data_IF_038914495842
#
_entry.id   IF_038914495842
#
_cell.length_a   1.000
_cell.length_b   1.000
_cell.length_c   1.000
_cell.angle_alpha   90.00
_cell.angle_beta   90.00
_cell.angle_gamma   90.00
#
_symmetry.space_group_name_H-M   'P 1'
#
loop_
_entity.id
_entity.type
_entity.pdbx_description
1 polymer ?
#
# COMPACT_ATOMS: atom_id res chain seq x y z
N UNK A 1 3.73 11.22 59.36
CA UNK A 1 2.20 10.31 59.04
C UNK A 1 2.40 10.85 57.82
N UNK A 2 2.69 10.10 56.48
CA UNK A 2 2.60 9.82 54.93
C UNK A 2 1.43 8.77 54.88
N UNK A 3 0.22 9.23 54.26
CA UNK A 3 -1.06 7.96 54.18
C UNK A 3 -1.96 8.62 52.64
N UNK A 4 -1.03 9.33 52.26
CA UNK A 4 -2.16 10.27 50.81
C UNK A 4 -1.98 10.07 49.40
N UNK A 5 -0.41 9.53 49.14
CA UNK A 5 -0.59 8.86 47.76
C UNK A 5 -0.67 7.58 47.60
N UNK A 6 -0.51 6.85 47.73
CA UNK A 6 -1.11 5.28 47.49
C UNK A 6 -2.55 5.62 46.85
N UNK A 7 -3.84 5.82 47.07
CA UNK A 7 -5.36 6.04 47.05
C UNK A 7 -4.71 6.64 45.39
N UNK A 8 -4.50 6.90 44.92
CA UNK A 8 -4.61 8.06 43.95
C UNK A 8 -4.44 7.00 43.11
N UNK A 9 -3.54 6.31 43.04
CA UNK A 9 -2.93 5.65 41.90
C UNK A 9 -3.56 4.34 41.38
N UNK A 10 -4.23 3.89 42.93
CA UNK A 10 -5.18 2.32 42.54
C UNK A 10 -6.51 2.83 41.88
N UNK A 11 -6.72 3.81 41.91
CA UNK A 11 -8.16 4.50 41.20
C UNK A 11 -7.96 4.67 39.87
N UNK A 12 -7.04 4.97 39.51
CA UNK A 12 -6.55 5.42 38.22
C UNK A 12 -6.48 3.77 37.19
N UNK A 13 -5.00 2.67 38.17
CA UNK A 13 -5.44 1.64 37.51
C UNK A 13 -6.33 0.57 37.59
N UNK A 14 -7.86 1.13 38.40
CA UNK A 14 -9.23 -0.01 38.47
C UNK A 14 -9.70 0.77 37.08
N UNK A 15 -9.49 2.12 36.38
CA UNK A 15 -10.14 2.68 35.85
C UNK A 15 -9.69 2.29 34.28
N UNK A 16 -8.56 2.43 34.24
CA UNK A 16 -7.66 1.38 32.96
C UNK A 16 -7.93 0.49 33.07
N UNK A 17 -8.38 -0.92 33.73
CA UNK A 17 -8.65 -2.34 33.73
C UNK A 17 -10.07 -2.34 33.57
N UNK A 18 -10.99 -1.07 33.91
CA UNK A 18 -12.73 -1.74 33.68
C UNK A 18 -12.87 -0.69 31.74
N UNK A 19 -11.57 -0.14 31.09
CA UNK A 19 -11.71 0.36 30.43
C UNK A 19 -11.27 -0.27 29.29
N UNK A 20 -10.42 -1.22 29.45
CA UNK A 20 -9.44 -2.55 28.64
C UNK A 20 -10.78 -3.56 28.22
N UNK A 21 -11.11 -3.97 30.08
CA UNK A 21 -12.07 -5.22 29.64
C UNK A 21 -13.29 -4.88 28.86
N UNK A 22 -13.77 -3.82 28.66
CA UNK A 22 -14.97 -3.11 27.58
C UNK A 22 -14.78 -3.40 26.38
N UNK A 23 -13.51 -2.96 26.05
CA UNK A 23 -13.01 -2.51 24.87
C UNK A 23 -12.75 -4.15 24.11
N UNK A 24 -12.43 -4.71 25.07
CA UNK A 24 -12.22 -6.24 24.71
C UNK A 24 -13.42 -7.31 24.63
N UNK A 25 -14.85 -6.73 25.35
CA UNK A 25 -16.20 -7.56 25.15
C UNK A 25 -16.45 -6.58 23.73
N UNK A 26 -16.29 -5.37 23.43
CA UNK A 26 -16.21 -5.26 22.27
C UNK A 26 -16.18 -5.79 21.33
N UNK A 27 -14.69 -6.36 21.06
CA UNK A 27 -13.93 -6.67 20.18
C UNK A 27 -14.55 -8.03 19.94
N UNK A 28 -14.71 -8.95 21.27
CA UNK A 28 -15.28 -10.11 21.24
C UNK A 28 -16.71 -10.02 20.23
N UNK A 29 -17.66 -9.13 20.50
CA UNK A 29 -19.05 -9.33 20.11
C UNK A 29 -18.74 -8.86 18.16
N UNK A 30 -17.46 -7.89 17.98
CA UNK A 30 -17.46 -7.79 16.40
C UNK A 30 -17.10 -8.70 15.62
N UNK A 31 -16.16 -9.66 16.65
CA UNK A 31 -15.48 -10.86 15.94
C UNK A 31 -16.95 -12.49 16.39
N UNK A 32 -17.71 -12.28 16.74
CA UNK A 32 -19.01 -12.94 17.03
C UNK A 32 -19.58 -12.80 15.97
N UNK A 33 -20.09 -11.46 15.57
CA UNK A 33 -21.19 -11.23 14.64
C UNK A 33 -20.72 -11.91 13.02
N UNK A 34 -19.67 -11.77 12.82
CA UNK A 34 -18.87 -12.28 11.57
C UNK A 34 -19.01 -13.72 11.13
N UNK A 35 -18.97 -14.34 12.75
CA UNK A 35 -18.72 -15.94 12.48
C UNK A 35 -20.93 -16.65 12.21
N UNK A 36 -21.38 -15.23 12.70
CA UNK A 36 -22.94 -15.69 12.44
C UNK A 36 -23.57 -16.00 11.12
N UNK A 37 -22.84 -15.37 10.48
CA UNK A 37 -23.53 -15.28 8.68
C UNK A 37 -22.70 -16.72 7.53
N UNK A 38 -21.66 -17.07 8.57
CA UNK A 38 -20.86 -18.21 8.19
C UNK A 38 -22.86 -19.49 8.24
N UNK A 39 -23.37 -19.73 9.38
CA UNK A 39 -24.42 -21.04 9.52
C UNK A 39 -25.19 -21.02 8.70
N UNK A 40 -25.62 -19.49 7.95
CA UNK A 40 -26.39 -19.68 7.03
C UNK A 40 -26.48 -20.47 6.05
N UNK A 41 -25.21 -20.24 5.23
CA UNK A 41 -25.07 -21.33 4.38
C UNK A 41 -24.83 -22.52 4.64
N UNK A 42 -25.08 -23.34 5.57
CA UNK A 42 -25.08 -24.69 5.93
C UNK A 42 -26.44 -25.51 5.53
N UNK A 43 -27.90 -25.03 6.27
CA UNK A 43 -28.43 -25.27 6.35
C UNK A 43 -29.16 -25.26 5.11
N UNK A 44 -28.99 -24.18 4.42
CA UNK A 44 -29.64 -24.93 2.35
C UNK A 44 -29.27 -26.15 1.90
N UNK A 45 -27.81 -26.12 1.88
CA UNK A 45 -27.37 -27.44 1.13
C UNK A 45 -28.06 -28.59 1.79
N UNK A 46 -28.84 -28.71 3.05
CA UNK A 46 -29.48 -30.04 3.49
C UNK A 46 -30.82 -30.20 2.55
N UNK A 47 -31.20 -28.43 2.22
CA UNK A 47 -32.85 -29.09 1.74
C UNK A 47 -32.98 -29.86 0.33
N UNK A 48 -31.99 -29.73 -0.22
CA UNK A 48 -31.64 -30.03 -1.82
C UNK A 48 -31.44 -31.88 -1.79
N UNK A 49 -30.84 -32.76 -1.12
CA UNK A 49 -31.23 -33.69 -1.56
C UNK A 49 -32.40 -34.93 -1.05
N UNK A 50 -33.22 -34.22 -0.50
CA UNK A 50 -34.81 -34.47 -0.39
C UNK A 50 -36.33 -34.36 -1.47
N UNK A 51 -35.89 -34.92 -2.47
CA UNK A 51 -36.55 -34.77 -4.03
C UNK A 51 -36.85 -36.36 -4.04
N UNK A 52 -37.85 -36.75 -3.70
CA UNK A 52 -38.47 -38.08 -3.71
C UNK A 52 -38.44 -38.21 -5.16
N UNK A 53 -38.78 -39.44 -5.86
CA UNK A 53 -38.92 -39.43 -7.54
C UNK A 53 -40.76 -39.44 -7.62
N UNK A 54 -41.13 -38.19 -8.62
CA UNK A 54 -42.17 -38.27 -9.31
C UNK A 54 -41.99 -38.43 -10.59
N UNK A 55 -42.54 -39.57 -10.74
CA UNK A 55 -42.39 -40.11 -12.27
C UNK A 55 -42.73 -39.22 -13.02
N UNK A 56 -42.35 -39.19 -14.63
CA UNK A 56 -43.16 -38.12 -15.22
C UNK A 56 -44.01 -38.97 -15.74
N UNK A 57 -45.28 -38.24 -16.06
CA UNK A 57 -46.64 -38.84 -16.82
C UNK A 57 -45.57 -38.96 -18.43
N UNK A 58 -45.73 -40.14 -18.82
CA UNK A 58 -45.40 -40.35 -19.95
C UNK A 58 -46.00 -39.53 -21.17
N UNK A 59 -45.91 -38.35 -21.28
CA UNK A 59 -46.78 -37.32 -22.30
C UNK A 59 -46.24 -38.03 -23.59
N UNK A 60 -47.16 -38.03 -24.49
CA UNK A 60 -46.73 -38.92 -25.83
C UNK A 60 -46.28 -37.04 -26.98
N UNK A 61 -45.26 -37.59 -27.65
CA UNK A 61 -44.95 -36.04 -28.62
C UNK A 61 -45.73 -35.16 -29.25
N UNK A 62 -47.12 -36.11 -29.48
CA UNK A 62 -47.91 -35.12 -30.25
C UNK A 62 -48.68 -34.35 -29.44
N UNK A 63 -48.88 -34.72 -28.27
CA UNK A 63 -49.83 -34.04 -27.31
C UNK A 63 -49.19 -32.64 -26.58
N UNK A 64 -47.71 -32.66 -26.87
CA UNK A 64 -46.56 -31.69 -26.69
C UNK A 64 -46.88 -30.88 -28.10
N UNK A 65 -46.82 -31.11 -28.93
CA UNK A 65 -46.63 -30.37 -30.03
C UNK A 65 -48.01 -29.39 -30.49
N UNK A 66 -48.95 -30.04 -29.77
CA UNK A 66 -50.61 -29.91 -29.66
C UNK A 66 -50.17 -28.43 -28.85
N UNK A 67 -49.92 -28.94 -27.51
CA UNK A 67 -50.10 -28.00 -26.41
C UNK A 67 -48.79 -26.72 -26.55
N UNK A 68 -47.84 -26.75 -27.24
CA UNK A 68 -46.84 -25.50 -28.17
C UNK A 68 -47.75 -24.98 -28.99
N UNK A 69 -48.80 -25.48 -29.70
CA UNK A 69 -49.25 -24.59 -31.15
C UNK A 69 -50.40 -23.90 -30.24
N UNK A 70 -51.11 -24.07 -29.03
CA UNK A 70 -52.05 -23.47 -28.35
C UNK A 70 -51.98 -22.49 -27.16
N UNK A 71 -50.02 -22.60 -26.70
CA UNK A 71 -49.64 -21.43 -26.56
C UNK A 71 -49.52 -20.36 -26.62
N UNK A 72 -50.02 -19.46 -26.46
CA UNK A 72 -49.43 -17.87 -26.82
C UNK A 72 -48.18 -17.59 -26.60
N UNK A 73 -47.89 -17.01 -27.50
CA UNK A 73 -45.96 -16.75 -27.31
C UNK A 73 -46.08 -15.43 -26.18
N UNK A 74 -45.19 -16.34 -25.11
CA UNK A 74 -44.81 -15.66 -23.81
C UNK A 74 -43.92 -14.27 -24.25
N UNK A 75 -44.72 -13.52 -24.03
CA UNK A 75 -43.77 -11.77 -24.49
C UNK A 75 -43.20 -11.89 -23.24
N UNK A 76 -41.85 -12.94 -23.48
CA UNK A 76 -40.62 -12.54 -22.65
C UNK A 76 -40.81 -10.87 -22.53
N UNK A 77 -40.96 -10.38 -21.03
CA UNK A 77 -40.65 -8.83 -20.40
C UNK A 77 -39.50 -9.35 -20.00
N UNK A 78 -38.40 -8.67 -21.18
CA UNK A 78 -37.21 -8.64 -20.26
C UNK A 78 -37.26 -7.96 -19.13
N UNK A 79 -37.04 -8.66 -17.70
CA UNK A 79 -37.03 -7.93 -16.48
C UNK A 79 -35.34 -6.98 -17.27
N UNK A 80 -35.22 -5.24 -16.31
CA UNK A 80 -33.84 -4.98 -16.34
C UNK A 80 -33.00 -6.22 -15.61
N UNK A 81 -31.55 -6.37 -16.63
CA UNK A 81 -30.55 -6.64 -16.01
C UNK A 81 -30.53 -6.25 -14.74
N UNK A 82 -30.09 -7.15 -13.84
CA UNK A 82 -30.22 -5.89 -12.27
C UNK A 82 -28.43 -5.22 -12.89
N UNK A 83 -28.23 -4.48 -12.87
CA UNK A 83 -26.74 -3.50 -13.01
C UNK A 83 -26.10 -3.79 -12.05
N UNK A 84 -25.30 -5.45 -12.53
CA UNK A 84 -24.55 -6.08 -11.67
C UNK A 84 -23.04 -4.86 -11.66
N UNK A 85 -22.77 -4.51 -10.44
CA UNK A 85 -21.61 -3.21 -10.45
C UNK A 85 -20.01 -4.00 -10.64
N UNK A 86 -19.54 -3.34 -11.47
CA UNK A 86 -18.46 -3.79 -12.15
C UNK A 86 -17.86 -4.39 -11.27
N UNK A 87 -16.85 -5.67 -11.46
CA UNK A 87 -16.37 -6.09 -10.54
C UNK A 87 -14.73 -5.09 -10.08
N UNK A 88 -14.32 -4.86 -9.21
CA UNK A 88 -13.37 -4.14 -9.21
C UNK A 88 -11.88 -4.65 -9.71
N UNK A 89 -11.44 -5.62 -9.95
CA UNK A 89 -10.71 -6.24 -11.29
C UNK A 89 -10.68 -5.85 -12.63
N UNK A 90 -12.17 -5.75 -12.83
CA UNK A 90 -12.40 -4.90 -13.90
C UNK A 90 -12.20 -3.83 -14.28
N UNK A 91 -12.16 -2.62 -12.98
CA UNK A 91 -11.79 -1.51 -12.86
C UNK A 91 -10.22 -1.26 -12.86
N UNK A 92 -9.44 -1.84 -11.94
CA UNK A 92 -8.10 -1.79 -12.44
C UNK A 92 -7.46 -2.29 -13.67
N UNK A 93 -8.01 -3.13 -14.46
CA UNK A 93 -8.07 -3.20 -15.93
C UNK A 93 -8.14 -2.41 -16.59
N UNK A 94 -8.93 -1.58 -16.74
CA UNK A 94 -9.53 -0.67 -18.00
C UNK A 94 -9.04 0.65 -17.09
N UNK A 95 -8.32 0.53 -16.32
CA UNK A 95 -7.65 1.81 -15.20
C UNK A 95 -6.03 1.28 -16.03
N UNK A 96 -5.22 0.83 -15.90
CA UNK A 96 -3.94 0.19 -17.00
C UNK A 96 -3.90 0.08 -18.03
N UNK A 97 -5.20 0.01 -18.81
CA UNK A 97 -5.40 0.21 -20.26
C UNK A 97 -5.19 1.37 -20.73
N UNK A 98 -6.14 2.28 -20.10
CA UNK A 98 -5.84 3.89 -20.14
C UNK A 98 -4.56 4.17 -19.84
N UNK A 99 -3.45 3.57 -18.98
CA UNK A 99 -2.45 4.63 -18.46
C UNK A 99 -1.58 4.17 -19.37
N UNK A 100 -1.39 2.83 -19.81
CA UNK A 100 -1.01 2.29 -21.07
C UNK A 100 -0.89 3.09 -21.95
N UNK A 101 -2.29 3.39 -22.78
CA UNK A 101 -2.31 4.20 -24.30
C UNK A 101 -2.23 5.43 -23.74
N UNK A 102 -1.71 6.47 -22.69
CA UNK A 102 -0.97 7.10 -22.10
C UNK A 102 0.13 7.54 -22.09
N UNK A 103 0.97 6.10 -22.18
CA UNK A 103 2.35 5.91 -21.75
C UNK A 103 2.43 6.28 -20.49
N UNK A 104 2.09 6.16 -19.73
CA UNK A 104 2.35 6.03 -18.16
C UNK A 104 2.33 4.64 -17.37
N UNK A 105 3.52 4.16 -17.22
CA UNK A 105 3.92 3.34 -16.35
C UNK A 105 3.27 2.91 -15.15
N UNK A 106 2.17 2.24 -14.48
CA UNK A 106 1.39 1.99 -13.64
C UNK A 106 2.06 1.30 -13.05
N UNK A 107 2.66 2.04 -11.66
CA UNK A 107 3.54 1.37 -10.39
C UNK A 107 2.41 0.95 -9.12
N UNK A 108 2.76 0.11 -8.78
CA UNK A 108 1.76 -0.51 -7.51
C UNK A 108 2.77 -0.77 -6.61
N UNK A 109 2.65 0.17 -4.89
CA UNK A 109 3.71 -0.40 -3.69
C UNK A 109 2.29 -0.98 -2.93
N UNK A 110 2.54 -2.29 -1.80
CA UNK A 110 2.45 -2.66 -1.05
C UNK A 110 2.69 -2.17 0.36
N UNK A 111 2.68 -1.43 1.11
CA UNK A 111 2.99 -1.21 2.21
C UNK A 111 3.47 0.33 2.42
N UNK A 112 3.52 1.11 3.64
CA UNK A 112 4.25 2.03 3.61
C UNK A 112 5.62 2.74 3.15
N UNK A 113 6.28 1.63 3.89
CA UNK A 113 7.61 1.91 3.24
C UNK A 113 7.89 1.45 1.49
N UNK A 114 7.37 0.53 1.22
CA UNK A 114 7.01 0.28 -0.26
C UNK A 114 6.94 1.38 -1.47
N UNK A 115 5.78 2.11 -0.55
CA UNK A 115 4.91 3.07 -0.93
C UNK A 115 5.96 4.70 -1.08
N UNK A 116 7.07 4.73 0.27
CA UNK A 116 7.55 5.91 0.64
C UNK A 116 8.73 5.68 -0.47
N UNK A 117 9.50 4.25 -0.79
CA UNK A 117 10.46 3.94 -1.58
C UNK A 117 9.69 4.07 -3.28
N UNK A 118 8.34 4.20 -3.49
CA UNK A 118 8.31 4.18 -4.86
C UNK A 118 7.74 5.93 -5.44
N UNK A 119 7.73 6.69 -4.38
CA UNK A 119 7.55 7.87 -4.52
C UNK A 119 8.64 8.56 -4.72
N UNK A 120 9.55 7.96 -3.51
CA UNK A 120 11.19 8.48 -3.66
C UNK A 120 11.81 8.34 -5.35
N UNK A 121 11.45 7.64 -5.94
CA UNK A 121 12.37 6.51 -6.89
C UNK A 121 11.82 7.56 -8.23
N UNK A 122 10.36 8.18 -8.23
CA UNK A 122 9.33 7.95 -9.20
C UNK A 122 9.78 10.16 -9.44
N UNK A 123 10.66 10.32 -8.96
CA UNK A 123 10.74 11.67 -9.11
C UNK A 123 12.40 11.86 -9.69
N UNK A 124 13.04 10.47 -9.67
CA UNK A 124 14.49 10.43 -10.00
C UNK A 124 15.07 9.97 -11.64
N UNK A 125 14.18 9.04 -12.24
CA UNK A 125 14.28 8.38 -13.44
C UNK A 125 14.58 9.87 -14.38
N UNK A 126 13.57 10.82 -14.01
CA UNK A 126 13.96 11.58 -15.26
C UNK A 126 15.30 12.66 -14.76
N UNK A 127 16.38 12.40 -14.11
CA UNK A 127 17.20 13.03 -13.16
C UNK A 127 18.41 11.97 -12.90
N UNK A 128 19.10 11.55 -13.93
CA UNK A 128 20.22 10.69 -13.28
C UNK A 128 21.09 11.59 -12.34
N UNK A 129 20.84 12.77 -11.66
CA UNK A 129 21.19 13.50 -10.38
C UNK A 129 21.36 12.48 -9.17
N UNK A 130 22.25 12.12 -9.18
CA UNK A 130 22.52 11.16 -7.78
C UNK A 130 21.77 11.59 -6.51
N UNK A 131 20.47 10.90 -6.09
CA UNK A 131 19.97 11.17 -5.15
C UNK A 131 20.53 12.04 -3.55
N UNK A 132 21.58 11.88 -3.64
CA UNK A 132 22.25 12.15 -1.97
C UNK A 132 23.36 12.85 -2.00
N UNK A 133 23.20 15.09 -2.33
CA UNK A 133 23.77 16.07 -1.76
C UNK A 133 24.94 15.76 -1.39
N UNK A 134 24.79 14.92 0.28
CA UNK A 134 25.59 14.14 0.92
C UNK A 134 26.89 13.49 0.27
N UNK A 135 26.82 12.32 -0.71
CA UNK A 135 27.45 11.67 -1.15
C UNK A 135 28.12 12.22 -2.29
N UNK A 136 27.29 13.41 -3.22
CA UNK A 136 28.37 14.07 -3.96
C UNK A 136 29.28 15.11 -3.77
N UNK A 137 28.84 15.38 -2.02
CA UNK A 137 29.45 16.13 -1.46
C UNK A 137 30.86 15.31 -0.92
N UNK A 138 30.77 14.36 -0.30
CA UNK A 138 31.88 13.19 0.13
C UNK A 138 32.71 12.77 -1.08
N UNK A 139 32.43 12.98 -1.92
CA UNK A 139 32.87 12.43 -3.17
C UNK A 139 33.72 13.36 -4.16
N UNK A 140 33.05 14.35 -4.04
CA UNK A 140 33.39 15.65 -4.33
C UNK A 140 35.05 16.41 -3.59
N UNK A 141 34.78 15.74 -2.16
CA UNK A 141 35.42 16.49 -1.32
C UNK A 141 36.79 15.52 -1.70
N UNK A 142 36.84 14.09 -1.34
CA UNK A 142 37.82 13.01 -1.73
C UNK A 142 38.43 13.26 -2.85
N UNK A 143 38.08 13.53 -4.02
CA UNK A 143 38.63 14.20 -5.55
C UNK A 143 39.85 15.37 -4.97
N UNK A 144 38.80 16.14 -4.50
CA UNK A 144 39.67 17.42 -4.10
C UNK A 144 40.98 17.11 -3.19
N UNK A 145 40.28 16.72 -1.97
CA UNK A 145 41.55 16.49 -1.53
C UNK A 145 43.07 15.62 -1.97
N UNK A 146 42.32 14.54 -2.67
CA UNK A 146 43.59 13.63 -3.09
C UNK A 146 44.94 15.10 -3.70
N UNK A 147 43.94 15.59 -5.10
CA UNK A 147 44.64 16.65 -5.65
C UNK A 147 45.66 17.85 -5.23
N UNK A 148 44.91 17.83 -4.29
CA UNK A 148 45.52 19.06 -3.09
C UNK A 148 46.45 19.03 -1.91
N UNK A 149 46.31 17.97 -1.87
CA UNK A 149 47.28 17.47 -0.67
C UNK A 149 48.81 17.51 -1.32
N UNK A 150 49.40 17.03 -2.31
CA UNK A 150 50.80 17.33 -2.63
C UNK A 150 51.13 18.94 -3.12
N UNK A 151 50.30 19.53 -3.11
CA UNK A 151 50.34 20.94 -3.67
C UNK A 151 50.29 21.59 -2.03
N UNK A 152 49.31 21.56 -1.09
CA UNK A 152 49.53 22.39 0.34
C UNK A 152 50.48 21.67 1.25
N UNK A 153 51.09 20.54 1.05
CA UNK A 153 52.45 19.84 1.57
C UNK A 153 53.71 20.46 1.36
N UNK A 154 53.28 20.70 -0.05
CA UNK A 154 54.63 21.47 -0.73
C UNK A 154 54.60 23.08 -0.44
N UNK A 155 53.74 23.54 -0.17
CA UNK A 155 53.70 25.32 0.16
C UNK A 155 53.73 25.32 1.87
N UNK A 156 53.73 24.05 2.19
CA UNK A 156 53.93 24.16 4.25
C UNK A 156 54.37 23.26 4.22
N UNK A 157 55.91 22.79 4.27
CA UNK A 157 56.42 21.50 4.62
C UNK A 157 57.15 21.91 5.74
N UNK A 158 56.16 21.03 6.71
CA UNK A 158 56.13 21.18 7.88
C UNK A 158 54.90 21.23 8.66
N UNK A 159 53.56 21.45 8.45
CA UNK A 159 52.34 20.92 9.01
C UNK A 159 52.21 20.07 9.05
N UNK A 160 51.42 19.51 9.78
CA UNK A 160 51.05 18.05 10.08
C UNK A 160 49.83 17.64 9.12
N UNK A 161 49.54 16.14 8.88
CA UNK A 161 48.34 16.36 7.91
C UNK A 161 47.39 16.57 8.20
N UNK A 162 46.99 16.23 9.75
CA UNK A 162 45.33 16.93 10.29
C UNK A 162 45.28 18.49 10.05
N UNK A 163 46.27 19.49 9.52
CA UNK A 163 45.98 20.50 9.86
C UNK A 163 45.70 21.06 8.44
N UNK A 164 46.88 20.27 7.03
CA UNK A 164 46.61 20.55 6.11
C UNK A 164 45.42 20.03 5.57
N UNK A 165 44.78 18.90 5.86
CA UNK A 165 43.02 18.37 5.51
C UNK A 165 41.83 19.59 6.05
N UNK A 166 42.67 20.14 6.80
CA UNK A 166 42.01 21.26 7.74
C UNK A 166 41.76 22.68 6.50
N UNK A 167 43.22 22.86 6.15
CA UNK A 167 43.29 23.82 5.24
C UNK A 167 42.40 23.17 3.61
N UNK A 168 42.58 22.52 3.21
CA UNK A 168 42.22 22.16 2.10
C UNK A 168 40.49 21.75 2.12
N UNK A 169 40.14 21.24 3.58
CA UNK A 169 38.53 21.68 3.44
C UNK A 169 37.54 22.88 3.63
N UNK A 170 38.83 23.86 4.09
CA UNK A 170 38.35 25.52 4.39
C UNK A 170 38.30 26.31 2.99
N UNK A 171 39.23 25.16 2.31
CA UNK A 171 39.23 25.89 0.83
C UNK A 171 38.42 25.25 -0.58
N UNK A 172 38.24 24.15 -0.30
CA UNK A 172 37.05 23.48 -0.98
C UNK A 172 35.60 23.89 -0.71
N UNK A 173 35.39 24.26 1.06
CA UNK A 173 34.60 24.94 0.90
C UNK A 173 33.46 25.73 0.14
N UNK A 174 34.82 26.82 -0.42
CA UNK A 174 34.83 28.25 -1.17
C UNK A 174 34.64 27.71 -2.54
N UNK A 175 35.22 26.32 -3.01
CA UNK A 175 35.55 26.17 -4.38
C UNK A 175 34.72 26.28 -4.84
N UNK A 176 34.29 26.21 -6.24
CA UNK A 176 33.09 25.93 -7.49
C UNK A 176 33.02 24.17 -7.52
N UNK A 177 33.70 23.36 -7.30
CA UNK A 177 33.62 22.27 -6.53
C UNK A 177 33.05 21.01 -5.83
N UNK A 178 32.29 22.21 -5.10
CA UNK A 178 31.76 22.11 -3.80
C UNK A 178 30.22 22.38 -4.76
N UNK A 179 29.52 20.79 -4.48
CA UNK A 179 28.32 20.61 -4.98
C UNK A 179 27.51 21.83 -4.13
N UNK A 180 27.18 21.92 -3.28
CA UNK A 180 26.54 22.93 -2.48
C UNK A 180 26.68 24.24 -3.10
N UNK A 181 28.02 24.83 -3.37
CA UNK A 181 27.62 26.11 -3.96
C UNK A 181 27.15 26.15 -5.36
N UNK A 182 26.69 25.25 -6.12
CA UNK A 182 26.52 25.03 -7.69
C UNK A 182 24.84 25.27 -7.44
N UNK A 183 24.37 24.74 -6.46
CA UNK A 183 22.39 24.65 -6.15
C UNK A 183 22.26 26.45 -5.95
N UNK A 184 22.99 26.98 -5.04
CA UNK A 184 22.90 28.52 -5.36
C UNK A 184 22.94 29.66 -6.12
N UNK A 185 23.45 29.26 -7.29
CA UNK A 185 23.61 29.93 -8.72
C UNK A 185 22.92 29.65 -9.90
#
# INVERSE_FOLDING_TARGET
MPKKEGAKTREANKKAEAEEAKSRAEEDAYWSQGSKDGSKQEEESASLSNKKSTQPAKVTQAQIAQNLMFMPPKKEKKKPEPEIERNINHLRMEESRMLAEKGIQRKEASGVDAATDLLTNLNTEDEKSDAHPERRRKAAFKAYEEREIPRIRAENPGLKLSQIKEIIFKNWQKSPENPMNQEAA
#
